data_IF_643586253673
#
_entry.id   IF_643586253673
#
_cell.length_a   1.000
_cell.length_b   1.000
_cell.length_c   1.000
_cell.angle_alpha   90.00
_cell.angle_beta   90.00
_cell.angle_gamma   90.00
#
_symmetry.space_group_name_H-M   'P 1'
#
loop_
_entity.id
_entity.type
_entity.pdbx_description
1 polymer ?
#
# COMPACT_ATOMS: atom_id res chain seq x y z
N UNK A 1 41.38 42.23 -8.36
CA UNK A 1 41.17 40.91 -8.54
C UNK A 1 41.47 40.13 -7.15
N UNK A 2 40.45 40.12 -6.02
CA UNK A 2 40.91 39.33 -5.07
C UNK A 2 40.49 37.97 -5.15
N UNK A 3 41.21 36.65 -4.99
CA UNK A 3 40.50 35.48 -4.82
C UNK A 3 39.96 35.19 -3.58
N UNK A 4 39.04 34.64 -3.33
CA UNK A 4 38.66 34.20 -1.83
C UNK A 4 38.30 32.68 -2.00
N UNK A 5 39.55 32.54 -1.33
CA UNK A 5 39.87 30.97 -1.21
C UNK A 5 38.16 30.30 -0.05
N UNK A 6 37.70 29.55 -0.34
CA UNK A 6 36.50 29.21 -0.10
C UNK A 6 36.60 27.29 0.87
N UNK A 7 37.92 27.09 0.56
CA UNK A 7 37.56 25.60 1.15
C UNK A 7 38.29 25.93 2.70
N UNK A 8 38.89 26.48 3.27
CA UNK A 8 38.72 26.90 4.88
C UNK A 8 37.91 27.08 5.78
N UNK A 9 37.12 27.41 5.39
CA UNK A 9 35.76 27.63 6.68
C UNK A 9 34.96 26.58 6.73
N UNK A 10 34.75 25.30 5.44
CA UNK A 10 33.71 24.46 5.63
C UNK A 10 34.65 23.40 6.65
N UNK A 11 35.76 23.05 6.91
CA UNK A 11 36.75 22.05 7.56
C UNK A 11 36.76 22.91 8.93
N UNK A 12 36.44 23.75 9.49
CA UNK A 12 36.27 24.05 10.70
C UNK A 12 34.99 24.04 11.57
N UNK A 13 33.92 24.14 10.30
CA UNK A 13 32.30 24.32 11.06
C UNK A 13 31.88 22.58 11.41
N UNK A 14 32.79 21.77 10.56
CA UNK A 14 32.58 20.09 10.58
C UNK A 14 33.23 19.58 11.94
N UNK A 15 34.21 19.99 12.54
CA UNK A 15 35.06 19.53 13.12
C UNK A 15 34.27 19.88 15.02
N UNK A 16 33.85 20.86 14.91
CA UNK A 16 33.21 21.49 15.95
C UNK A 16 31.78 20.67 16.04
N UNK A 17 30.98 20.51 15.02
CA UNK A 17 29.75 19.76 15.41
C UNK A 17 30.33 18.28 15.92
N UNK A 18 31.14 17.58 15.36
CA UNK A 18 31.75 16.52 15.80
C UNK A 18 32.18 16.57 17.45
N UNK A 19 33.01 17.24 17.72
CA UNK A 19 33.40 17.66 19.14
C UNK A 19 32.17 17.66 19.97
N UNK A 20 30.90 18.19 19.71
CA UNK A 20 29.67 18.57 20.66
C UNK A 20 28.94 16.67 20.57
N UNK A 21 29.01 16.00 19.42
CA UNK A 21 28.23 14.76 19.82
C UNK A 21 29.11 14.05 20.90
N UNK A 22 30.57 14.18 20.77
CA UNK A 22 31.12 13.19 21.96
C UNK A 22 31.26 13.67 23.17
N UNK A 23 30.77 14.55 23.65
CA UNK A 23 30.93 15.37 25.12
C UNK A 23 29.61 14.99 25.67
N UNK A 24 28.33 15.02 24.54
CA UNK A 24 27.12 14.32 25.02
C UNK A 24 26.92 13.34 25.60
N UNK A 25 27.99 12.68 24.79
CA UNK A 25 27.50 11.22 25.14
C UNK A 25 28.75 10.41 26.12
N UNK A 26 29.53 10.99 26.80
CA UNK A 26 30.36 11.07 28.09
C UNK A 26 29.38 11.47 29.15
N UNK A 27 28.51 12.57 28.85
CA UNK A 27 27.61 13.38 29.79
C UNK A 27 26.32 11.54 30.27
N UNK A 28 26.25 11.32 29.00
CA UNK A 28 25.10 10.48 29.26
C UNK A 28 25.62 9.12 30.46
N UNK A 29 26.60 8.71 30.08
CA UNK A 29 27.58 7.66 30.96
C UNK A 29 27.52 7.76 32.80
N UNK A 30 27.80 8.93 32.93
CA UNK A 30 28.04 9.49 34.36
C UNK A 30 26.87 9.45 35.26
N UNK A 31 25.78 9.81 34.47
CA UNK A 31 24.78 9.52 35.47
C UNK A 31 23.59 8.65 35.85
N UNK A 32 24.36 7.20 35.57
CA UNK A 32 23.93 5.78 35.86
C UNK A 32 24.71 5.35 36.48
N UNK A 33 24.73 6.04 38.02
CA UNK A 33 25.23 5.02 39.40
C UNK A 33 24.45 5.92 40.40
N UNK A 34 23.30 5.50 40.80
CA UNK A 34 22.55 6.02 42.19
C UNK A 34 21.32 5.61 42.30
N UNK A 35 20.05 4.64 42.45
CA UNK A 35 18.85 4.50 42.40
C UNK A 35 18.95 3.56 43.60
N UNK A 36 18.80 3.63 45.09
CA UNK A 36 18.63 2.61 46.40
C UNK A 36 17.95 2.28 45.81
N UNK A 37 17.35 0.47 46.12
CA UNK A 37 16.96 -0.35 45.98
C UNK A 37 15.32 -0.07 47.57
N UNK A 38 14.43 0.28 46.31
CA UNK A 38 12.89 -0.20 47.23
C UNK A 38 12.06 -1.31 47.21
N UNK A 39 12.30 -2.35 47.36
CA UNK A 39 11.86 -3.80 47.12
C UNK A 39 9.66 -3.47 47.41
N UNK A 40 8.93 -3.23 45.96
CA UNK A 40 7.83 -3.61 46.27
C UNK A 40 7.61 -4.90 45.64
N UNK A 41 6.44 -5.69 46.74
CA UNK A 41 6.39 -7.16 45.78
C UNK A 41 5.36 -6.81 44.76
N UNK A 42 5.70 -7.14 43.63
CA UNK A 42 5.00 -7.19 42.07
C UNK A 42 4.00 -8.50 42.46
N UNK A 43 2.58 -8.25 42.43
CA UNK A 43 1.95 -8.80 41.70
C UNK A 43 1.71 -8.88 40.48
N UNK A 44 2.37 -10.53 40.08
CA UNK A 44 2.16 -10.58 38.86
C UNK A 44 0.89 -10.15 37.83
N UNK A 45 1.08 -9.07 37.22
CA UNK A 45 0.21 -8.92 35.95
C UNK A 45 1.02 -9.49 34.84
N UNK A 46 0.82 -11.06 34.33
CA UNK A 46 0.84 -11.78 33.43
C UNK A 46 0.40 -10.79 32.05
N UNK A 47 1.37 -9.83 31.31
CA UNK A 47 1.24 -9.38 30.56
C UNK A 47 1.07 -10.01 29.46
N UNK A 48 0.26 -10.44 28.50
CA UNK A 48 -0.23 -11.45 27.68
C UNK A 48 0.78 -11.36 26.44
N UNK A 49 1.47 -11.81 25.96
CA UNK A 49 2.21 -11.78 25.40
C UNK A 49 2.06 -11.52 23.85
N UNK A 50 2.28 -10.55 23.56
CA UNK A 50 1.20 -9.76 22.22
C UNK A 50 1.66 -11.09 21.18
N UNK A 51 0.57 -11.59 20.28
CA UNK A 51 0.54 -12.38 19.35
C UNK A 51 0.93 -12.52 18.38
N UNK A 52 2.16 -10.81 18.05
CA UNK A 52 2.80 -10.45 17.14
C UNK A 52 4.11 -11.80 17.67
N UNK A 53 4.46 -12.22 18.79
CA UNK A 53 5.69 -12.75 19.64
C UNK A 53 5.63 -14.27 18.92
N UNK A 54 4.17 -14.65 18.91
CA UNK A 54 4.11 -16.25 18.33
C UNK A 54 4.03 -16.23 17.07
N UNK A 55 3.51 -15.56 16.25
CA UNK A 55 3.54 -15.48 14.57
C UNK A 55 4.94 -15.07 14.32
N UNK A 56 5.86 -14.28 14.87
CA UNK A 56 7.47 -14.07 14.26
C UNK A 56 6.84 -12.49 12.89
N UNK A 57 5.59 -12.23 13.27
CA UNK A 57 5.08 -11.17 11.72
C UNK A 57 5.21 -9.84 12.17
N UNK A 58 6.10 -8.77 11.99
CA UNK A 58 6.39 -7.36 12.22
C UNK A 58 5.47 -6.91 11.85
N UNK A 59 5.34 -6.80 9.97
CA UNK A 59 4.54 -5.96 8.98
C UNK A 59 3.35 -6.67 8.33
N UNK A 60 2.54 -6.12 8.22
CA UNK A 60 1.80 -6.41 6.65
C UNK A 60 1.81 -5.56 5.56
N UNK A 61 1.96 -6.12 4.50
CA UNK A 61 1.71 -5.46 3.33
C UNK A 61 0.47 -5.87 2.50
N UNK A 62 -0.47 -4.90 1.99
CA UNK A 62 -1.67 -4.64 1.92
C UNK A 62 -1.50 -4.46 -0.13
N UNK A 63 -2.01 -5.38 -0.46
CA UNK A 63 -2.12 -5.36 -2.01
C UNK A 63 -3.40 -4.35 -1.97
N UNK A 64 -3.57 -3.31 -3.12
CA UNK A 64 -5.22 -2.61 -2.64
C UNK A 64 -6.46 -2.68 -3.73
N UNK A 65 -5.65 -2.48 -5.18
CA UNK A 65 -6.89 -2.76 -5.69
C UNK A 65 -7.99 -3.94 -5.72
N UNK A 66 -9.48 -3.90 -5.01
CA UNK A 66 -10.21 -5.01 -4.91
C UNK A 66 -10.08 -5.93 -3.42
N UNK A 67 -8.93 -5.35 -2.74
CA UNK A 67 -8.16 -6.04 -1.58
C UNK A 67 -9.02 -4.63 -0.61
N UNK A 68 -8.64 -3.77 -0.39
CA UNK A 68 -8.41 -2.44 0.47
C UNK A 68 -9.97 -1.89 0.08
N UNK A 69 -10.38 -1.61 -1.40
CA UNK A 69 -11.18 -1.13 -1.54
C UNK A 69 -11.74 -1.50 -3.03
N UNK A 70 -13.10 -0.93 -3.09
CA UNK A 70 -14.02 -1.32 -4.00
C UNK A 70 -13.48 -0.33 -5.42
N UNK A 71 -12.94 -0.80 -6.00
CA UNK A 71 -12.46 0.09 -6.99
C UNK A 71 -13.85 0.06 -8.07
N UNK A 72 -14.33 -1.06 -8.50
CA UNK A 72 -15.30 -1.27 -9.86
C UNK A 72 -16.80 -0.08 -9.17
N UNK A 73 -17.07 -0.21 -8.10
CA UNK A 73 -18.48 0.69 -7.96
C UNK A 73 -18.04 2.27 -7.48
N UNK A 74 -16.76 2.20 -7.05
CA UNK A 74 -16.32 4.19 -7.16
C UNK A 74 -15.82 4.00 -8.45
N UNK A 75 -15.33 3.46 -9.60
CA UNK A 75 -15.15 3.77 -10.65
C UNK A 75 -16.92 4.18 -11.79
N UNK A 76 -18.08 2.99 -11.27
CA UNK A 76 -19.07 3.42 -11.58
C UNK A 76 -19.98 4.96 -11.22
N UNK A 77 -19.93 4.84 -9.74
CA UNK A 77 -20.31 6.33 -9.17
C UNK A 77 -19.20 7.45 -10.01
N UNK A 78 -18.23 7.23 -10.52
CA UNK A 78 -17.53 8.45 -10.56
C UNK A 78 -17.77 8.99 -11.92
N UNK A 79 -18.12 7.79 -12.65
CA UNK A 79 -18.69 7.88 -14.57
C UNK A 79 -20.42 8.24 -14.36
N UNK A 80 -21.06 7.85 -13.15
CA UNK A 80 -22.26 8.69 -12.70
C UNK A 80 -22.72 9.45 -12.30
N UNK A 81 -21.43 10.12 -11.56
CA UNK A 81 -21.53 11.66 -11.24
C UNK A 81 -21.33 12.29 -12.93
N UNK A 82 -20.42 12.29 -13.30
CA UNK A 82 -20.21 13.03 -14.46
C UNK A 82 -21.60 12.76 -15.67
N UNK A 83 -21.80 11.49 -15.57
CA UNK A 83 -23.13 11.61 -16.75
C UNK A 83 -24.54 12.71 -16.36
N UNK A 84 -24.38 12.48 -15.09
CA UNK A 84 -25.60 13.66 -14.68
C UNK A 84 -25.19 14.98 -14.97
N UNK A 85 -23.89 15.87 -15.07
CA UNK A 85 -23.14 16.60 -15.02
C UNK A 85 -23.36 16.98 -16.84
N UNK A 86 -23.58 16.01 -17.86
CA UNK A 86 -22.85 15.90 -19.32
C UNK A 86 -24.18 14.98 -19.67
N UNK A 87 -25.23 15.15 -18.88
CA UNK A 87 -26.37 14.01 -20.00
C UNK A 87 -25.85 12.71 -20.70
N UNK A 88 -24.70 11.99 -20.31
CA UNK A 88 -24.34 10.69 -20.84
C UNK A 88 -25.07 9.78 -20.65
N UNK A 89 -25.08 8.90 -21.97
CA UNK A 89 -25.64 7.85 -21.57
C UNK A 89 -24.87 6.86 -21.84
N UNK A 90 -23.95 6.10 -20.72
CA UNK A 90 -22.48 4.83 -20.89
C UNK A 90 -23.07 4.04 -19.82
N UNK A 91 -23.35 2.87 -19.81
CA UNK A 91 -23.22 1.40 -19.27
C UNK A 91 -21.40 2.03 -18.33
N UNK A 92 -21.58 2.73 -17.51
CA UNK A 92 -20.41 2.35 -16.24
C UNK A 92 -19.79 1.51 -15.82
N UNK A 93 -20.90 0.47 -15.78
CA UNK A 93 -20.54 -1.06 -15.14
C UNK A 93 -19.58 -1.57 -16.52
N UNK A 94 -19.71 -1.83 -17.57
CA UNK A 94 -19.21 -2.47 -18.67
C UNK A 94 -17.77 -1.54 -18.91
N UNK A 95 -17.78 0.35 -18.66
CA UNK A 95 -16.81 0.88 -18.93
C UNK A 95 -15.51 0.56 -17.79
N UNK A 96 -16.03 0.13 -16.61
CA UNK A 96 -15.22 0.27 -15.57
C UNK A 96 -14.78 -1.08 -15.76
N UNK A 97 -15.31 -2.38 -16.26
CA UNK A 97 -15.19 -3.69 -16.23
C UNK A 97 -13.57 -3.81 -17.60
N UNK A 98 -13.91 -3.01 -18.92
CA UNK A 98 -13.07 -2.35 -19.63
C UNK A 98 -11.82 -1.77 -19.44
N UNK A 99 -11.74 -0.54 -18.79
CA UNK A 99 -10.35 -0.37 -17.92
C UNK A 99 -9.89 -0.87 -17.13
N UNK A 100 -10.49 -2.20 -16.33
CA UNK A 100 -10.02 -2.85 -15.10
C UNK A 100 -8.92 -3.80 -16.41
N UNK A 101 -10.01 -4.09 -17.50
CA UNK A 101 -9.43 -5.42 -18.48
C UNK A 101 -8.26 -4.62 -19.16
N UNK A 102 -7.79 -3.83 -19.64
CA UNK A 102 -6.95 -2.86 -20.24
C UNK A 102 -5.36 -2.75 -18.81
N UNK A 103 -5.57 -2.93 -17.69
CA UNK A 103 -4.80 -2.78 -17.05
C UNK A 103 -3.59 -4.07 -16.83
N UNK A 104 -4.09 -5.05 -17.12
CA UNK A 104 -2.83 -6.11 -17.14
C UNK A 104 -2.33 -6.03 -18.25
N UNK A 105 -2.96 -5.90 -19.62
CA UNK A 105 -1.97 -5.65 -21.29
C UNK A 105 -1.25 -4.24 -20.64
N UNK A 106 -1.64 -3.45 -20.15
CA UNK A 106 -0.61 -1.73 -20.73
C UNK A 106 0.96 -2.20 -19.46
N UNK A 107 0.40 -2.51 -18.06
CA UNK A 107 1.75 -3.15 -17.56
C UNK A 107 2.54 -4.15 -18.11
N UNK A 108 2.21 -5.04 -19.48
CA UNK A 108 3.05 -5.81 -19.54
C UNK A 108 3.47 -5.40 -20.84
N UNK A 109 3.33 -4.17 -21.87
CA UNK A 109 3.81 -3.45 -21.89
C UNK A 109 5.47 -3.06 -21.36
N UNK A 110 5.38 -2.57 -20.25
CA UNK A 110 6.49 -2.04 -19.65
C UNK A 110 7.36 -3.09 -18.95
N UNK A 111 6.98 -4.34 -18.90
CA UNK A 111 7.32 -5.57 -18.18
C UNK A 111 8.31 -6.14 -19.30
N UNK A 112 7.77 -5.98 -20.73
CA UNK A 112 8.70 -6.44 -22.36
C UNK A 112 9.51 -5.36 -22.41
N UNK A 113 9.46 -4.58 -21.70
CA UNK A 113 10.53 -2.93 -22.26
C UNK A 113 9.74 -2.62 -23.29
N UNK A 114 8.36 -2.54 -24.07
CA UNK A 114 8.39 -2.08 -25.05
C UNK A 114 7.70 -0.34 -24.37
N UNK A 115 7.30 -0.01 -23.41
CA UNK A 115 7.58 1.01 -22.60
C UNK A 115 8.48 1.17 -22.04
N UNK A 116 8.93 2.63 -21.38
CA UNK A 116 10.04 2.56 -20.06
C UNK A 116 8.88 2.12 -19.56
N UNK A 117 9.84 2.66 -17.90
CA UNK A 117 9.18 2.58 -16.23
C UNK A 117 8.30 3.65 -16.80
N UNK A 118 6.81 3.12 -16.68
CA UNK A 118 5.08 4.19 -16.72
C UNK A 118 4.70 3.68 -15.84
N UNK A 119 4.14 4.62 -14.83
CA UNK A 119 3.21 4.57 -13.69
C UNK A 119 2.00 4.34 -14.14
N UNK A 120 1.26 3.81 -12.84
CA UNK A 120 -0.42 3.88 -13.27
C UNK A 120 -0.88 4.15 -13.60
N UNK A 121 -0.78 5.70 -13.08
CA UNK A 121 -1.71 7.17 -13.49
C UNK A 121 -1.80 7.23 -15.41
N UNK A 122 -0.49 6.87 -15.59
CA UNK A 122 -0.51 7.84 -16.34
C UNK A 122 -0.92 6.12 -18.02
N UNK A 123 -0.46 4.98 -17.14
CA UNK A 123 -1.48 3.68 -17.87
C UNK A 123 -2.62 3.78 -17.90
N UNK A 124 -3.29 3.91 -16.97
CA UNK A 124 -4.62 4.53 -16.63
C UNK A 124 -5.12 5.51 -17.41
N UNK A 125 -4.17 6.59 -18.25
CA UNK A 125 -4.71 6.97 -18.91
C UNK A 125 -4.81 6.88 -20.44
N UNK A 126 -3.56 6.14 -20.75
CA UNK A 126 -3.43 5.69 -21.78
C UNK A 126 -5.03 4.43 -22.49
N UNK A 127 -4.99 3.74 -21.55
CA UNK A 127 -6.40 2.99 -21.46
C UNK A 127 -7.82 3.88 -21.82
N UNK A 128 -7.35 4.94 -20.99
CA UNK A 128 -8.79 5.93 -20.73
C UNK A 128 -9.09 6.62 -21.88
N UNK A 129 -8.07 6.93 -22.83
CA UNK A 129 -7.88 7.97 -24.04
C UNK A 129 -8.64 6.79 -25.21
N UNK A 130 -8.83 5.75 -25.05
CA UNK A 130 -8.94 4.21 -26.15
C UNK A 130 -10.46 4.69 -25.95
N UNK A 131 -10.84 4.29 -24.70
CA UNK A 131 -12.11 3.79 -24.01
C UNK A 131 -13.14 5.28 -24.28
N UNK A 132 -12.51 6.48 -24.26
CA UNK A 132 -13.39 7.75 -24.74
C UNK A 132 -13.65 7.57 -25.76
N UNK A 133 -13.07 6.86 -27.07
CA UNK A 133 -13.33 6.91 -28.67
C UNK A 133 -14.77 5.67 -27.93
N UNK A 134 -14.52 4.20 -27.46
CA UNK A 134 -15.22 3.35 -27.45
C UNK A 134 -16.22 3.87 -26.90
N UNK A 135 -16.67 4.57 -25.75
CA UNK A 135 -18.07 4.90 -25.39
C UNK A 135 -18.35 6.08 -25.78
N UNK A 136 -18.04 6.63 -26.51
CA UNK A 136 -18.56 7.51 -27.22
C UNK A 136 -18.26 9.06 -26.44
N UNK A 137 -17.58 8.96 -25.79
CA UNK A 137 -16.97 10.41 -24.44
C UNK A 137 -16.14 11.40 -25.40
N UNK A 138 -16.37 11.45 -26.48
CA UNK A 138 -15.16 12.49 -27.09
C UNK A 138 -15.62 14.16 -27.23
N UNK A 139 -16.74 14.29 -26.79
CA UNK A 139 -17.45 15.56 -25.96
C UNK A 139 -16.73 16.34 -24.62
N UNK A 140 -15.25 15.25 -23.98
CA UNK A 140 -15.37 15.58 -22.83
C UNK A 140 -14.12 16.61 -23.19
N UNK A 141 -13.59 17.61 -21.89
CA UNK A 141 -13.00 18.20 -22.32
C UNK A 141 -11.50 18.04 -21.17
N UNK A 142 -10.25 17.83 -21.95
CA UNK A 142 -8.87 17.32 -21.52
C UNK A 142 -8.90 17.57 -19.84
N UNK A 143 -9.66 18.57 -19.48
CA UNK A 143 -9.72 18.35 -17.73
C UNK A 143 -10.85 17.82 -17.18
N UNK A 144 -12.01 17.02 -17.88
CA UNK A 144 -12.75 16.55 -17.37
C UNK A 144 -11.84 14.84 -17.71
N UNK A 145 -11.22 14.34 -18.74
CA UNK A 145 -10.63 13.65 -18.86
C UNK A 145 -9.49 12.84 -17.56
N UNK A 146 -9.06 13.99 -17.21
CA UNK A 146 -7.81 14.36 -16.52
C UNK A 146 -8.73 13.69 -15.08
N UNK A 147 -9.72 14.43 -15.02
CA UNK A 147 -10.40 14.26 -13.63
C UNK A 147 -10.94 12.86 -13.52
N UNK A 148 -11.81 12.16 -14.35
CA UNK A 148 -12.05 10.86 -14.63
C UNK A 148 -10.90 9.98 -14.80
N UNK A 149 -9.68 10.12 -15.03
CA UNK A 149 -8.35 9.31 -15.00
C UNK A 149 -8.37 9.15 -13.34
N UNK A 150 -7.96 10.62 -12.58
CA UNK A 150 -7.97 10.14 -11.03
C UNK A 150 -9.18 9.90 -10.36
N UNK A 151 -10.54 9.20 -11.05
CA UNK A 151 -11.74 8.63 -10.13
C UNK A 151 -10.64 7.24 -9.65
N UNK A 152 -9.52 6.08 -9.99
CA UNK A 152 -8.69 5.81 -9.72
C UNK A 152 -8.22 6.31 -7.83
N UNK A 153 -7.80 7.61 -7.85
CA UNK A 153 -7.82 8.36 -6.45
C UNK A 153 -8.56 8.52 -5.22
N UNK A 154 -9.95 8.29 -6.11
CA UNK A 154 -11.00 8.52 -4.98
C UNK A 154 -12.07 7.09 -4.47
N UNK A 155 -10.96 5.91 -5.05
CA UNK A 155 -11.72 4.97 -4.45
C UNK A 155 -12.00 4.27 -2.88
N UNK A 156 -13.22 3.81 -2.68
CA UNK A 156 -14.27 3.78 -1.54
C UNK A 156 -13.43 2.30 -1.11
N UNK A 157 -13.32 2.79 0.40
CA UNK A 157 -12.63 1.67 1.08
C UNK A 157 -14.36 0.37 1.08
N UNK A 158 -13.64 -0.91 1.34
CA UNK A 158 -14.41 -2.14 1.69
C UNK A 158 -15.16 -1.65 3.02
N UNK A 159 -16.71 -1.96 3.73
CA UNK A 159 -16.94 -1.42 5.03
C UNK A 159 -16.32 -2.14 6.04
N UNK A 160 -15.45 -3.24 6.19
CA UNK A 160 -14.73 -3.75 6.81
C UNK A 160 -13.15 -2.98 7.35
N UNK A 161 -12.53 -2.63 5.82
CA UNK A 161 -11.46 -1.79 6.11
C UNK A 161 -10.70 -1.08 7.01
N UNK A 162 -11.06 0.16 7.53
CA UNK A 162 -10.78 0.99 8.37
C UNK A 162 -10.97 0.45 9.83
N UNK A 163 -11.92 -0.33 10.00
CA UNK A 163 -12.02 -0.69 11.13
C UNK A 163 -10.81 -2.06 11.51
N UNK A 164 -10.63 -2.93 10.55
CA UNK A 164 -9.93 -3.73 10.27
C UNK A 164 -8.60 -3.25 10.67
N UNK A 165 -8.08 -2.08 9.62
CA UNK A 165 -6.80 -1.77 9.34
C UNK A 165 -6.07 -0.92 10.75
N UNK A 166 -7.21 -0.55 11.24
CA UNK A 166 -6.70 0.35 13.10
C UNK A 166 -6.93 -0.60 14.03
N UNK A 167 -7.56 -1.76 13.87
CA UNK A 167 -7.03 -3.11 14.82
C UNK A 167 -5.38 -3.62 14.70
N UNK A 168 -4.95 -4.17 13.43
CA UNK A 168 -3.91 -4.61 13.03
C UNK A 168 -3.13 -3.18 13.09
N UNK A 169 -3.13 -2.01 13.00
CA UNK A 169 -1.76 -1.01 13.37
C UNK A 169 -1.86 -0.99 14.81
N UNK A 170 -2.59 -1.45 15.74
CA UNK A 170 -2.11 -1.19 16.67
C UNK A 170 -1.37 -2.51 17.38
N UNK A 171 -0.99 -3.28 16.62
CA UNK A 171 0.29 -3.95 16.86
C UNK A 171 1.47 -4.42 15.82
N UNK A 172 0.97 -3.81 14.63
CA UNK A 172 1.35 -4.24 13.37
C UNK A 172 2.23 -3.09 12.58
N UNK A 173 3.14 -2.93 11.99
CA UNK A 173 3.42 -1.86 10.90
C UNK A 173 2.74 -2.26 9.77
N UNK A 174 1.68 -1.13 9.04
CA UNK A 174 0.82 -1.39 8.29
C UNK A 174 1.23 -0.61 7.12
N UNK A 175 1.27 -1.09 5.50
CA UNK A 175 1.60 -0.39 4.35
C UNK A 175 0.81 -0.56 3.48
N UNK A 176 0.77 -0.40 2.49
CA UNK A 176 0.40 -0.59 0.88
C UNK A 176 1.60 -1.45 0.52
N UNK A 177 1.63 -2.17 -0.38
CA UNK A 177 2.33 -2.99 -1.37
C UNK A 177 1.73 -3.19 -2.66
N UNK A 178 1.27 -1.99 -3.70
CA UNK A 178 0.37 -1.95 -4.58
C UNK A 178 0.89 -1.48 -6.31
N UNK A 179 0.59 -2.11 -7.12
CA UNK A 179 0.99 -1.54 -8.54
C UNK A 179 0.56 0.18 -8.35
N UNK A 180 -0.25 0.72 -7.88
CA UNK A 180 -0.59 2.27 -8.09
C UNK A 180 0.53 2.56 -7.52
N UNK A 181 0.36 3.77 -8.12
CA UNK A 181 1.65 5.07 -8.05
C UNK A 181 2.02 5.57 -6.20
N UNK A 182 2.78 6.32 -5.98
CA UNK A 182 2.64 6.57 -4.60
C UNK A 182 1.97 7.63 -4.43
N UNK A 183 1.76 8.38 -5.58
CA UNK A 183 0.63 9.73 -5.41
C UNK A 183 -0.47 9.55 -5.48
N UNK A 184 -1.19 8.12 -5.85
CA UNK A 184 -2.68 8.15 -6.39
C UNK A 184 -2.73 6.96 -4.91
N UNK A 185 -1.75 5.79 -4.13
CA UNK A 185 -2.50 5.71 -3.28
C UNK A 185 -1.84 6.79 -1.93
N UNK A 186 -1.44 7.39 -2.11
CA UNK A 186 -1.71 8.71 -1.05
C UNK A 186 -2.95 9.19 -0.91
N UNK A 187 -3.18 9.61 -2.05
CA UNK A 187 -4.99 10.34 -2.35
C UNK A 187 -5.54 9.64 -1.81
N UNK A 188 -5.63 8.70 -2.07
CA UNK A 188 -6.73 7.53 -1.53
C UNK A 188 -6.62 6.88 -0.67
N UNK A 189 -5.76 7.03 -0.14
CA UNK A 189 -5.43 7.30 1.84
C UNK A 189 -6.20 8.42 2.53
N UNK A 190 -5.98 9.39 1.75
CA UNK A 190 -6.11 10.82 2.67
C UNK A 190 -7.80 10.75 2.32
N UNK A 191 -8.62 10.16 1.13
CA UNK A 191 -9.81 10.11 0.43
C UNK A 191 -11.02 8.87 1.58
N UNK A 192 -10.27 7.82 1.44
CA UNK A 192 -10.71 6.52 2.29
C UNK A 192 -10.70 6.78 3.34
N UNK A 193 -9.80 7.41 4.15
CA UNK A 193 -9.17 7.85 5.36
C UNK A 193 -8.56 6.31 5.77
N UNK A 194 -7.53 5.79 4.90
CA UNK A 194 -7.06 4.88 5.54
C UNK A 194 -5.54 4.96 6.30
N UNK A 195 -5.65 3.59 7.11
CA UNK A 195 -4.54 4.90 8.02
C UNK A 195 -3.18 4.15 8.40
N UNK A 196 -2.49 4.24 7.55
CA UNK A 196 -1.44 3.49 6.78
C UNK A 196 -0.04 3.84 7.59
N UNK A 197 0.88 3.46 7.98
CA UNK A 197 2.05 3.98 8.68
C UNK A 197 3.16 4.12 7.24
N UNK A 198 3.15 3.71 6.49
CA UNK A 198 3.93 3.69 5.09
C UNK A 198 3.08 3.28 3.81
N UNK A 199 3.49 3.96 2.58
CA UNK A 199 3.13 3.79 1.39
C UNK A 199 3.88 3.44 0.47
N UNK A 200 3.73 2.15 -0.04
CA UNK A 200 4.96 1.12 -0.48
C UNK A 200 3.89 1.01 -1.99
N UNK A 201 4.85 0.85 -2.95
CA UNK A 201 4.25 0.88 -4.47
C UNK A 201 5.04 0.80 -5.31
N UNK A 202 4.94 -0.57 -6.32
CA UNK A 202 5.43 -0.91 -7.61
C UNK A 202 6.39 0.17 -7.98
N UNK A 203 6.23 1.27 -7.94
CA UNK A 203 6.84 2.29 -8.36
C UNK A 203 8.48 2.79 -7.64
N UNK A 204 8.58 2.30 -6.29
CA UNK A 204 10.03 2.50 -5.35
C UNK A 204 10.80 1.16 -6.10
N UNK A 205 9.96 0.41 -6.59
CA UNK A 205 11.08 -0.53 -7.11
C UNK A 205 11.23 -0.40 -8.91
N UNK A 206 10.61 -0.02 -9.53
CA UNK A 206 10.16 0.54 -11.16
C UNK A 206 10.32 -0.98 -10.98
N UNK A 207 9.36 -2.23 -10.63
CA UNK A 207 9.11 -3.09 -11.15
C UNK A 207 7.52 -3.51 -10.65
N UNK A 208 6.29 -3.83 -11.53
CA UNK A 208 5.26 -4.25 -11.16
C UNK A 208 5.28 -5.30 -10.52
N UNK A 209 4.68 -5.66 -9.66
CA UNK A 209 3.94 -7.44 -8.95
C UNK A 209 3.16 -8.27 -10.12
N UNK A 210 3.62 -8.97 -10.47
CA UNK A 210 4.32 -10.14 -9.46
C UNK A 210 6.04 -10.38 -9.59
N UNK A 211 6.65 -9.36 -9.88
CA UNK A 211 8.07 -9.35 -9.93
C UNK A 211 8.41 -9.55 -8.74
N UNK A 212 9.70 -10.41 -8.42
CA UNK A 212 9.87 -10.55 -6.78
C UNK A 212 10.27 -9.10 -6.00
N UNK A 213 11.38 -8.45 -6.92
CA UNK A 213 11.79 -7.17 -6.79
C UNK A 213 10.91 -6.18 -6.13
N UNK A 214 9.61 -6.33 -6.33
CA UNK A 214 8.56 -5.20 -6.03
C UNK A 214 8.29 -5.21 -4.29
N UNK A 215 8.13 -6.89 -4.11
CA UNK A 215 7.68 -7.26 -2.82
C UNK A 215 9.21 -7.34 -1.64
N UNK A 216 10.17 -7.69 -2.31
CA UNK A 216 11.53 -7.29 -1.76
C UNK A 216 11.75 -5.82 -1.32
N UNK A 217 11.89 -5.06 -2.54
CA UNK A 217 12.26 -3.70 -1.98
C UNK A 217 11.48 -3.19 -0.52
N UNK A 218 10.25 -3.77 -0.55
CA UNK A 218 9.28 -3.27 0.18
C UNK A 218 9.37 -3.43 1.74
N UNK A 219 10.27 -4.85 1.79
CA UNK A 219 10.92 -5.59 3.10
C UNK A 219 11.69 -4.87 3.17
N UNK A 220 12.78 -4.32 2.24
CA UNK A 220 14.25 -3.76 2.38
C UNK A 220 14.06 -2.56 3.65
N UNK A 221 12.85 -2.01 2.98
CA UNK A 221 12.48 -0.39 3.70
C UNK A 221 11.86 -0.63 4.50
N UNK A 222 11.27 -1.82 5.06
CA UNK A 222 11.11 -1.71 6.39
C UNK A 222 12.37 -2.43 7.24
N UNK A 223 13.97 -2.70 6.89
CA UNK A 223 14.84 -3.55 7.02
C UNK A 223 14.03 -4.75 8.30
N UNK A 224 13.72 -4.94 7.28
CA UNK A 224 12.90 -6.82 8.15
C UNK A 224 13.32 -7.77 7.22
N UNK A 225 13.47 -9.12 7.50
CA UNK A 225 13.21 -10.33 6.94
C UNK A 225 12.54 -10.62 6.11
N UNK A 226 12.10 -11.06 5.06
CA UNK A 226 11.10 -11.72 4.49
C UNK A 226 9.38 -12.06 5.15
N UNK A 227 10.47 -13.71 5.76
CA UNK A 227 9.59 -14.20 7.27
C UNK A 227 8.71 -13.28 8.01
N UNK A 228 9.28 -11.91 8.71
CA UNK A 228 8.75 -11.19 9.37
C UNK A 228 7.57 -10.15 8.56
N UNK A 229 7.67 -10.56 7.50
CA UNK A 229 6.38 -9.52 6.22
C UNK A 229 5.40 -10.64 5.69
N UNK A 230 3.72 -9.88 6.38
CA UNK A 230 3.05 -10.92 5.66
C UNK A 230 2.26 -10.20 4.76
N UNK A 231 2.01 -10.60 3.16
CA UNK A 231 1.29 -10.38 2.19
C UNK A 231 -0.16 -10.34 2.18
N UNK A 232 -0.83 -9.54 2.48
CA UNK A 232 -2.47 -9.59 2.81
C UNK A 232 -2.86 -8.80 1.23
N UNK A 233 -3.61 -9.96 0.66
CA UNK A 233 -4.34 -10.00 -0.93
C UNK A 233 -5.58 -10.81 -0.94
N UNK A 234 -6.69 -10.05 -1.61
CA UNK A 234 -7.61 -11.22 -2.32
C UNK A 234 -7.55 -11.72 -3.86
N UNK A 235 -5.80 -11.83 -3.95
CA UNK A 235 -5.70 -12.06 -5.50
C UNK A 235 -4.31 -13.45 -5.45
N UNK A 236 -5.46 -14.20 -5.04
CA UNK A 236 -4.06 -15.75 -5.10
C UNK A 236 -2.89 -15.58 -5.97
N UNK A 237 -2.70 -15.26 -6.97
CA UNK A 237 -1.53 -14.54 -7.59
C UNK A 237 -0.73 -14.27 -7.27
N UNK A 238 -0.96 -12.93 -6.95
CA UNK A 238 -0.27 -11.95 -5.64
C UNK A 238 0.36 -12.67 -4.60
N UNK A 239 -0.58 -13.61 -3.78
CA UNK A 239 0.05 -13.92 -2.37
C UNK A 239 1.19 -15.01 -2.87
N UNK A 240 0.97 -15.83 -3.99
CA UNK A 240 1.84 -16.91 -4.27
C UNK A 240 3.42 -16.44 -4.84
N UNK A 241 3.11 -14.93 -5.43
CA UNK A 241 4.53 -14.29 -6.04
C UNK A 241 5.08 -14.05 -4.46
N UNK A 242 4.07 -13.41 -3.68
CA UNK A 242 4.30 -12.88 -2.59
C UNK A 242 5.46 -14.09 -1.16
N UNK A 243 4.82 -15.51 -1.31
CA UNK A 243 5.30 -16.79 -0.85
C UNK A 243 6.92 -17.02 -1.66
N UNK A 244 6.83 -16.83 -3.21
CA UNK A 244 8.06 -16.92 -3.77
C UNK A 244 9.42 -16.06 -3.37
N UNK A 245 8.59 -14.65 -3.10
CA UNK A 245 9.89 -13.71 -2.44
C UNK A 245 10.18 -14.20 -0.78
N UNK A 246 9.66 -15.29 -0.49
CA UNK A 246 9.74 -15.87 0.93
C UNK A 246 8.83 -15.20 2.14
N UNK A 247 7.45 -13.90 1.95
CA UNK A 247 7.01 -13.41 2.35
C UNK A 247 5.62 -14.53 3.04
N UNK A 248 5.13 -14.21 4.40
CA UNK A 248 3.99 -14.88 4.80
C UNK A 248 2.57 -14.60 3.60
N UNK A 249 1.79 -15.10 3.93
CA UNK A 249 0.13 -14.87 3.20
C UNK A 249 -1.08 -14.79 4.00
N UNK A 250 -1.55 -14.12 3.52
CA UNK A 250 -3.10 -13.91 3.99
C UNK A 250 -3.94 -13.47 3.20
N UNK A 251 -4.59 -14.64 2.97
CA UNK A 251 -5.65 -14.60 1.76
C UNK A 251 -6.98 -13.76 2.75
N UNK A 252 -7.69 -12.70 2.12
CA UNK A 252 -9.11 -12.09 2.35
C UNK A 252 -9.85 -12.06 1.19
N UNK A 253 -11.45 -12.26 1.27
CA UNK A 253 -11.98 -13.20 0.76
C UNK A 253 -12.98 -11.62 0.45
N UNK A 254 -12.98 -11.50 -1.03
CA UNK A 254 -13.52 -10.00 -1.70
C UNK A 254 -14.65 -10.83 -2.92
N UNK A 255 -15.75 -11.34 -2.05
CA UNK A 255 -16.44 -12.15 -3.36
C UNK A 255 -17.43 -10.61 -4.80
N UNK A 256 -17.56 -9.72 -3.97
CA UNK A 256 -18.27 -8.41 -4.46
C UNK A 256 -17.13 -7.46 -5.47
N UNK A 257 -16.03 -7.87 -5.25
CA UNK A 257 -14.60 -7.29 -6.38
C UNK A 257 -15.57 -7.18 -7.29
N UNK A 258 -16.22 -8.13 -8.69
CA UNK A 258 -16.37 -8.09 -9.75
C UNK A 258 -18.23 -7.57 -9.81
N UNK A 259 -18.80 -7.29 -8.62
CA UNK A 259 -19.89 -6.74 -8.21
C UNK A 259 -21.08 -8.04 -7.86
N UNK A 260 -22.28 -7.96 -7.88
CA UNK A 260 -23.04 -8.86 -7.06
C UNK A 260 -23.47 -10.00 -8.20
N UNK A 261 -23.35 -9.55 -9.73
CA UNK A 261 -23.85 -10.42 -10.97
C UNK A 261 -22.47 -11.12 -11.46
N UNK A 262 -21.12 -11.28 -10.28
CA UNK A 262 -20.11 -12.26 -10.94
C UNK A 262 -19.11 -12.54 -9.63
N UNK A 263 -19.37 -12.93 -8.54
CA UNK A 263 -19.08 -13.67 -7.12
C UNK A 263 -18.32 -14.66 -7.24
N UNK A 264 -17.08 -13.86 -7.03
CA UNK A 264 -15.55 -14.61 -7.25
C UNK A 264 -15.96 -16.14 -6.11
N UNK A 265 -15.88 -17.18 -6.35
CA UNK A 265 -15.16 -18.03 -5.36
C UNK A 265 -13.97 -18.40 -4.86
N UNK A 266 -14.30 -18.40 -3.31
CA UNK A 266 -13.38 -18.65 -2.43
C UNK A 266 -12.10 -19.56 -2.59
N UNK A 267 -10.92 -18.74 -2.49
CA UNK A 267 -9.89 -19.75 -2.61
C UNK A 267 -9.96 -21.14 -1.79
N UNK A 268 -9.22 -21.91 -2.68
CA UNK A 268 -9.16 -23.27 -1.69
C UNK A 268 -8.80 -23.09 0.02
N UNK A 269 -9.06 -24.05 0.72
CA UNK A 269 -8.71 -23.70 2.35
C UNK A 269 -7.39 -24.33 2.46
N UNK A 270 -6.35 -23.85 2.81
CA UNK A 270 -5.32 -23.76 3.72
C UNK A 270 -3.86 -23.96 2.57
N UNK A 271 -4.15 -23.02 1.41
CA UNK A 271 -2.92 -22.53 0.61
C UNK A 271 -2.26 -21.69 0.74
N UNK A 272 -2.87 -20.94 1.73
CA UNK A 272 -2.08 -19.46 2.69
C UNK A 272 -1.96 -19.60 4.28
N UNK A 273 -0.88 -18.93 4.62
CA UNK A 273 -0.89 -19.12 5.92
C UNK A 273 -2.05 -18.44 6.95
N UNK A 274 -2.74 -17.85 6.25
CA UNK A 274 -4.38 -16.91 7.03
C UNK A 274 -5.42 -16.85 5.94
N UNK A 275 -6.50 -17.39 6.23
CA UNK A 275 -7.82 -17.37 5.57
C UNK A 275 -8.69 -16.44 5.75
N UNK A 276 -9.15 -15.27 5.65
CA UNK A 276 -9.72 -14.29 6.58
C UNK A 276 -11.04 -14.09 5.55
N UNK A 277 -12.41 -13.91 6.44
CA UNK A 277 -13.34 -13.32 5.51
C UNK A 277 -13.79 -11.62 5.59
N UNK A 278 -12.66 -11.25 6.19
CA UNK A 278 -12.26 -9.39 6.54
C UNK A 278 -11.24 -9.19 6.76
N UNK A 279 -10.88 -8.09 6.72
CA UNK A 279 -9.85 -7.65 7.68
C UNK A 279 -10.44 -7.35 9.19
N UNK A 280 -11.23 -7.32 9.46
CA UNK A 280 -11.53 -7.48 11.01
C UNK A 280 -11.23 -9.50 11.50
N UNK A 281 -11.79 -10.02 11.25
CA UNK A 281 -11.61 -11.56 11.11
C UNK A 281 -10.21 -11.73 11.00
N UNK A 282 -9.06 -10.97 10.12
CA UNK A 282 -8.13 -11.35 10.26
C UNK A 282 -6.96 -10.81 11.17
N UNK A 283 -7.79 -9.28 11.53
CA UNK A 283 -7.06 -8.85 13.19
C UNK A 283 -7.95 -9.94 13.95
N UNK A 284 -8.27 -10.92 14.29
CA UNK A 284 -8.96 -11.33 15.26
C UNK A 284 -7.90 -12.63 15.30
N UNK A 285 -7.67 -13.46 14.09
CA UNK A 285 -6.38 -14.30 13.87
C UNK A 285 -5.16 -14.14 14.69
N UNK A 286 -4.83 -12.67 13.96
CA UNK A 286 -3.12 -12.39 14.53
C UNK A 286 -3.37 -11.53 16.02
N UNK A 287 -4.40 -11.60 16.68
CA UNK A 287 -4.85 -11.60 17.99
C UNK A 287 -4.93 -9.84 18.02
N UNK A 288 -5.29 -9.17 16.92
CA UNK A 288 -5.06 -7.44 17.13
C UNK A 288 -7.01 -7.08 17.27
#
# INVERSE_FOLDING_TARGET
MRHFDTKDEVSALDAEAIGRFDQRRKAMQLMGLYSLMAAFPLLGAETDSSSSQRTGIRALLFDVFGTVVDWRSSIIREGRLLAQQKNLQVDWGEFADSWRAGYGPAMNKVRSGELPWTDIDDLHRMILDDLVIEFGLDDLSEAEIDHLNRAWHRLSAWPDTVGGLNRLKSQFIIATLSNGNVSLLTNMAKHAGLPWDAVFSAELAQHYKPDQRAYLKAVDLLNLQPAQVLMVAAHPGDLRAAAQAGLKTAYVYRPLEWGEGRIRERNAAGEFDFDADSFLDLARQLGA
#
